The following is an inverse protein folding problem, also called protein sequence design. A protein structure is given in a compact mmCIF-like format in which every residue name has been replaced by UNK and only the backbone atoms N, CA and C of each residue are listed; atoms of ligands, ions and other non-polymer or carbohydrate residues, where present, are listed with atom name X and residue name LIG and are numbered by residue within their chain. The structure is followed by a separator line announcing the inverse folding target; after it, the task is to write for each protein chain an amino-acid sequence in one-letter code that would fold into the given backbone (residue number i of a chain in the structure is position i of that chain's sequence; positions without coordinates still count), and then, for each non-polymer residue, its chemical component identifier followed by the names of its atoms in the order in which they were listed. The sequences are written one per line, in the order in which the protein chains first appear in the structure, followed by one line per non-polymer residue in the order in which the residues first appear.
data_IF_290313987645
#
_entry.id   IF_290313987645
#
_cell.length_a   1.000
_cell.length_b   1.000
_cell.length_c   1.000
_cell.angle_alpha   90.00
_cell.angle_beta   90.00
_cell.angle_gamma   90.00
#
_symmetry.space_group_name_H-M   'P 1'
#
loop_
_entity.id
_entity.type
_entity.pdbx_description
1 polymer ?
#
# COMPACT_ATOMS: atom_id res chain seq x y z
N UNK A 1 9.24 9.21 -26.23
CA UNK A 1 9.01 10.35 -27.51
C UNK A 1 8.09 11.15 -26.92
N UNK A 2 8.35 12.12 -27.24
CA UNK A 2 7.88 13.88 -26.38
C UNK A 2 6.18 13.67 -26.28
N UNK A 3 5.83 13.21 -27.79
CA UNK A 3 4.14 12.86 -28.18
C UNK A 3 3.72 11.91 -27.31
N UNK A 4 4.45 11.27 -26.34
CA UNK A 4 3.54 10.17 -25.68
C UNK A 4 3.62 10.72 -24.08
N UNK A 5 4.47 11.79 -23.92
CA UNK A 5 4.40 12.46 -22.69
C UNK A 5 3.35 13.41 -22.30
N UNK A 6 2.90 13.95 -23.80
CA UNK A 6 2.25 14.79 -24.08
C UNK A 6 0.54 14.51 -24.23
N UNK A 7 0.52 12.96 -24.43
CA UNK A 7 -0.52 12.41 -24.31
C UNK A 7 -1.13 11.82 -23.00
N UNK A 8 0.17 11.47 -22.44
CA UNK A 8 0.09 10.95 -20.70
C UNK A 8 -0.42 12.33 -19.99
N UNK A 9 0.02 13.56 -20.28
CA UNK A 9 -0.56 14.90 -19.80
C UNK A 9 -1.80 15.40 -19.87
N UNK A 10 -2.27 14.68 -21.12
CA UNK A 10 -3.71 15.20 -21.36
C UNK A 10 -4.14 14.32 -20.70
N UNK A 11 -4.23 12.85 -20.66
CA UNK A 11 -5.10 12.21 -19.43
C UNK A 11 -5.09 12.13 -18.08
N UNK A 12 -4.00 12.54 -17.66
CA UNK A 12 -4.14 13.11 -16.08
C UNK A 12 -4.48 14.77 -16.07
N UNK A 13 -4.62 15.69 -17.14
CA UNK A 13 -5.47 16.32 -17.01
C UNK A 13 -7.03 16.36 -17.04
N UNK A 14 -7.40 15.09 -17.83
CA UNK A 14 -8.85 14.34 -17.87
C UNK A 14 -9.54 14.11 -16.88
N UNK A 15 -8.47 13.22 -15.83
CA UNK A 15 -8.45 12.49 -14.54
C UNK A 15 -8.48 13.47 -13.55
N UNK A 16 -7.76 14.47 -13.60
CA UNK A 16 -8.18 15.79 -13.05
C UNK A 16 -9.24 16.56 -12.91
N UNK A 17 -9.48 16.80 -13.95
CA UNK A 17 -10.76 17.11 -14.40
C UNK A 17 -11.71 16.47 -13.86
N UNK A 18 -12.26 15.26 -14.15
CA UNK A 18 -13.31 14.51 -13.58
C UNK A 18 -13.31 14.57 -11.94
N UNK A 19 -12.33 14.28 -11.49
CA UNK A 19 -12.33 14.72 -9.78
C UNK A 19 -12.98 15.92 -9.55
N UNK A 20 -12.70 17.00 -10.41
CA UNK A 20 -12.82 18.48 -10.09
C UNK A 20 -14.47 18.50 -10.17
N UNK A 21 -15.09 17.81 -11.30
CA UNK A 21 -16.37 17.98 -12.09
C UNK A 21 -17.38 16.71 -11.03
N UNK A 22 -16.69 15.86 -10.06
CA UNK A 22 -17.28 15.65 -8.66
C UNK A 22 -17.73 13.67 -9.09
N UNK A 23 -16.68 13.30 -10.14
CA UNK A 23 -17.17 12.21 -10.95
C UNK A 23 -16.71 11.48 -10.12
N UNK A 24 -17.45 10.24 -9.19
CA UNK A 24 -17.16 9.67 -8.63
C UNK A 24 -17.39 7.68 -8.53
N UNK A 25 -17.07 7.66 -9.89
CA UNK A 25 -17.09 6.40 -10.42
C UNK A 25 -15.79 5.67 -10.60
N UNK A 26 -15.46 4.64 -9.88
CA UNK A 26 -14.07 4.18 -9.85
C UNK A 26 -13.07 3.56 -10.90
N UNK A 27 -14.30 3.38 -12.07
CA UNK A 27 -14.43 3.05 -13.38
C UNK A 27 -13.53 3.63 -14.33
N UNK A 28 -14.29 5.12 -14.20
CA UNK A 28 -13.37 6.07 -14.79
C UNK A 28 -11.90 6.06 -14.48
N UNK A 29 -12.11 6.10 -13.65
CA UNK A 29 -10.24 6.52 -13.13
C UNK A 29 -9.37 5.18 -13.48
N UNK A 30 -10.14 4.04 -13.71
CA UNK A 30 -9.24 2.87 -14.34
C UNK A 30 -9.75 2.87 -15.17
N UNK A 31 -10.21 3.28 -16.09
CA UNK A 31 -10.01 3.54 -17.72
C UNK A 31 -8.94 4.14 -18.40
N UNK A 32 -8.88 5.73 -18.07
CA UNK A 32 -7.84 6.57 -18.35
C UNK A 32 -6.91 6.37 -17.73
N UNK A 33 -6.83 5.61 -15.98
CA UNK A 33 -5.72 5.96 -15.75
C UNK A 33 -4.85 4.48 -16.22
N UNK A 34 -5.58 3.32 -16.68
CA UNK A 34 -4.50 1.94 -17.13
C UNK A 34 -4.64 1.73 -18.58
N UNK A 35 -5.92 2.88 -18.87
CA UNK A 35 -5.91 2.58 -20.78
C UNK A 35 -5.70 4.04 -21.59
N UNK A 36 -5.27 5.09 -20.59
CA UNK A 36 -4.65 6.42 -21.49
C UNK A 36 -3.30 6.47 -20.62
N UNK A 37 -3.07 6.98 -19.19
CA UNK A 37 -2.17 7.81 -18.56
C UNK A 37 -1.18 6.34 -18.46
N UNK A 38 -0.89 5.70 -18.13
CA UNK A 38 -0.13 4.16 -17.74
C UNK A 38 0.87 3.81 -19.58
N UNK A 39 -0.05 3.56 -20.58
CA UNK A 39 0.11 3.29 -21.64
C UNK A 39 1.00 4.15 -22.34
N UNK A 40 0.68 5.26 -21.89
CA UNK A 40 1.11 6.91 -22.40
C UNK A 40 3.01 7.13 -22.13
N UNK A 41 2.92 6.40 -20.72
CA UNK A 41 4.06 6.67 -19.87
C UNK A 41 5.02 5.47 -20.39
N UNK A 42 4.23 3.59 -20.69
CA UNK A 42 5.06 3.32 -20.88
C UNK A 42 5.80 3.49 -22.16
N UNK A 43 5.60 3.87 -23.29
CA UNK A 43 5.83 4.50 -25.01
C UNK A 43 6.65 5.86 -24.56
N UNK A 44 6.50 6.30 -23.80
CA UNK A 44 6.93 7.62 -23.32
C UNK A 44 8.83 7.35 -22.96
N UNK A 45 9.14 6.00 -22.43
CA UNK A 45 10.18 6.19 -21.43
C UNK A 45 10.39 6.18 -19.95
N UNK A 46 9.02 6.83 -19.91
CA UNK A 46 8.66 6.91 -17.97
C UNK A 46 8.27 5.53 -17.53
N UNK A 47 8.46 5.15 -16.33
CA UNK A 47 8.15 3.95 -15.41
C UNK A 47 6.36 4.14 -15.41
N UNK A 48 6.33 3.38 -15.75
CA UNK A 48 4.15 2.72 -15.62
C UNK A 48 3.49 2.96 -14.33
N UNK A 49 5.05 2.55 -13.49
CA UNK A 49 3.98 2.71 -11.67
C UNK A 49 4.07 4.34 -11.39
N UNK A 50 4.86 4.99 -11.92
CA UNK A 50 4.44 6.72 -11.54
C UNK A 50 2.92 6.69 -12.17
N UNK A 51 2.59 6.20 -13.42
CA UNK A 51 1.54 6.41 -13.97
C UNK A 51 0.30 6.02 -12.91
N UNK A 52 0.80 4.76 -12.23
CA UNK A 52 -0.22 4.67 -11.33
C UNK A 52 -0.52 5.34 -10.02
N UNK A 53 0.47 5.57 -9.81
CA UNK A 53 0.32 6.69 -8.79
C UNK A 53 -0.57 8.10 -8.66
N UNK A 54 0.13 8.55 -9.84
CA UNK A 54 -0.44 9.85 -10.26
C UNK A 54 -2.30 9.66 -10.66
N UNK A 55 -2.18 8.42 -11.10
CA UNK A 55 -3.90 8.36 -11.35
C UNK A 55 -4.62 7.86 -10.47
N UNK A 56 -3.92 7.43 -8.73
CA UNK A 56 -4.41 7.13 -7.47
C UNK A 56 -4.78 8.82 -6.96
N UNK A 57 -3.87 9.30 -6.96
CA UNK A 57 -4.11 10.44 -6.47
C UNK A 57 -4.59 11.83 -7.16
N UNK A 58 -5.32 11.26 -8.43
CA UNK A 58 -6.77 11.97 -8.92
C UNK A 58 -7.85 11.18 -8.04
N UNK A 59 -8.13 9.99 -7.86
CA UNK A 59 -9.06 9.07 -7.45
C UNK A 59 -9.94 10.03 -6.22
N UNK A 60 -11.51 10.66 -6.29
CA UNK A 60 -11.36 11.57 -5.31
C UNK A 60 -11.56 10.47 -3.58
N UNK A 61 -11.06 11.05 -2.58
CA UNK A 61 -10.87 10.89 -1.24
C UNK A 61 -11.94 11.24 0.21
N UNK A 62 -12.86 12.01 -0.74
CA UNK A 62 -13.80 12.83 -0.28
C UNK A 62 -14.93 11.66 -0.20
N UNK A 63 -16.49 11.62 1.28
CA UNK A 63 -17.63 11.63 1.33
C UNK A 63 -18.13 12.22 0.46
N UNK A 64 -19.12 11.16 -0.03
CA UNK A 64 -20.55 12.06 -0.97
C UNK A 64 -21.93 13.00 0.35
N UNK A 65 -21.41 12.25 1.43
CA UNK A 65 -22.16 12.96 2.19
C UNK A 65 -21.89 13.28 3.80
N UNK A 66 -21.79 13.80 4.67
CA UNK A 66 -21.49 14.30 5.75
C UNK A 66 -21.53 13.16 6.66
N UNK A 67 -20.91 13.25 7.93
CA UNK A 67 -21.02 12.01 9.27
C UNK A 67 -22.00 12.25 10.12
N UNK A 68 -22.63 13.77 10.04
CA UNK A 68 -24.24 13.64 10.63
C UNK A 68 -25.14 13.11 9.80
N UNK A 69 -25.56 13.53 8.71
CA UNK A 69 -26.31 13.00 7.79
C UNK A 69 -26.46 11.33 7.65
N UNK A 70 -25.09 10.82 7.90
CA UNK A 70 -25.04 9.61 7.58
C UNK A 70 -25.75 9.00 8.85
N UNK A 71 -25.49 9.37 9.83
CA UNK A 71 -26.13 9.12 11.43
C UNK A 71 -27.28 8.97 11.24
N UNK A 72 -27.80 10.03 11.26
CA UNK A 72 -29.43 10.78 10.60
C UNK A 72 -30.33 9.56 9.91
N UNK A 73 -29.63 9.43 8.44
CA UNK A 73 -29.92 8.13 7.86
C UNK A 73 -29.90 7.01 8.57
N UNK A 74 -28.81 6.70 8.95
CA UNK A 74 -28.69 5.11 9.25
C UNK A 74 -29.68 4.96 10.67
N UNK A 75 -29.80 6.03 11.65
CA UNK A 75 -30.50 5.55 12.20
C UNK A 75 -32.07 5.77 11.59
N UNK A 76 -32.53 6.48 10.83
CA UNK A 76 -34.26 5.99 10.37
C UNK A 76 -34.33 5.12 9.91
N UNK A 77 -33.52 4.16 8.83
CA UNK A 77 -33.60 3.34 7.89
C UNK A 77 -33.64 2.44 9.32
N UNK A 78 -32.62 2.10 10.51
CA UNK A 78 -32.79 1.40 11.48
C UNK A 78 -34.15 0.93 12.08
N UNK A 79 -34.81 2.11 12.38
CA UNK A 79 -36.36 2.21 13.24
C UNK A 79 -36.80 1.85 12.33
N UNK A 80 -37.01 1.90 10.92
CA UNK A 80 -38.07 1.12 9.48
C UNK A 80 -37.60 -0.08 9.88
N UNK A 81 -36.74 -0.47 9.40
CA UNK A 81 -36.10 -2.34 9.60
C UNK A 81 -36.85 -2.79 10.64
N UNK A 82 -36.49 -2.15 11.89
CA UNK A 82 -37.64 -2.83 13.19
C UNK A 82 -39.11 -3.04 13.38
N UNK A 83 -39.61 -1.36 12.70
CA UNK A 83 -41.30 -1.41 13.22
C UNK A 83 -41.82 -2.51 11.98
N UNK A 84 -40.81 -2.85 10.51
CA UNK A 84 -41.06 -3.74 9.75
C UNK A 84 -41.00 -4.73 10.32
N UNK A 85 -40.72 -5.24 10.87
CA UNK A 85 -40.24 -6.76 11.34
C UNK A 85 -42.17 -7.37 12.15
N UNK A 86 -42.09 -8.76 11.35
CA UNK A 86 -43.12 -9.43 11.48
C UNK A 86 -42.96 -10.99 12.03
N UNK A 87 -43.21 -11.09 12.85
CA UNK A 87 -42.77 -12.95 13.52
C UNK A 87 -42.78 -14.05 12.08
N UNK A 88 -42.33 -14.38 12.31
CA UNK A 88 -42.10 -16.12 11.88
C UNK A 88 -41.92 -15.75 10.03
N UNK A 89 -41.74 -14.57 9.14
CA UNK A 89 -41.39 -14.28 8.25
C UNK A 89 -39.43 -13.76 7.93
N UNK A 90 -39.27 -14.27 6.67
CA UNK A 90 -38.00 -14.30 6.40
C UNK A 90 -37.86 -12.61 6.35
N UNK A 91 -36.37 -11.70 5.98
CA UNK A 91 -36.26 -10.84 6.11
C UNK A 91 -36.25 -10.16 4.39
N UNK A 92 -36.33 -11.72 3.39
CA UNK A 92 -36.46 -11.45 2.02
C UNK A 92 -37.72 -11.38 1.53
N UNK A 93 -38.98 -11.74 2.52
CA UNK A 93 -40.31 -12.16 2.00
C UNK A 93 -40.75 -11.05 2.49
N UNK A 94 -39.87 -9.78 3.54
CA UNK A 94 -40.48 -8.66 3.83
C UNK A 94 -39.79 -7.57 3.22
N UNK A 95 -40.77 -7.04 2.16
CA UNK A 95 -40.73 -6.04 1.06
C UNK A 95 -39.93 -4.58 1.60
N UNK A 96 -40.40 -4.31 2.70
CA UNK A 96 -40.09 -2.96 3.96
C UNK A 96 -39.04 -3.05 4.46
N UNK A 97 -38.83 -4.29 5.00
CA UNK A 97 -37.78 -4.72 5.79
C UNK A 97 -36.26 -4.81 4.86
N UNK A 98 -36.22 -5.47 3.36
CA UNK A 98 -35.63 -5.40 2.16
C UNK A 98 -34.94 -3.90 1.93
N UNK A 99 -36.31 -3.06 1.62
CA UNK A 99 -35.99 -2.09 1.39
C UNK A 99 -35.27 -1.23 2.33
N UNK A 100 -35.49 -1.17 3.28
CA UNK A 100 -34.56 -0.77 4.60
C UNK A 100 -33.31 -0.86 4.58
N UNK A 101 -33.03 -2.16 4.57
CA UNK A 101 -31.65 -2.98 4.30
C UNK A 101 -31.39 -1.80 2.92
N UNK A 102 -31.69 -2.29 1.52
CA UNK A 102 -30.82 -1.20 0.91
C UNK A 102 -30.64 -0.17 0.44
N UNK A 103 -31.75 0.47 1.63
CA UNK A 103 -31.15 2.59 1.94
C UNK A 103 -30.27 2.60 2.46
N UNK A 104 -29.67 1.62 3.64
CA UNK A 104 -28.72 1.47 4.54
C UNK A 104 -27.34 1.29 3.88
N UNK A 105 -27.60 0.51 2.75
CA UNK A 105 -26.36 -0.14 1.83
C UNK A 105 -26.09 0.92 1.33
N UNK A 106 -27.13 2.15 -0.08
CA UNK A 106 -26.83 2.96 -0.29
C UNK A 106 -26.14 4.31 0.50
N UNK A 107 -26.75 4.62 1.83
CA UNK A 107 -26.35 5.43 2.48
C UNK A 107 -24.64 5.05 3.17
N UNK A 108 -24.24 3.75 3.39
CA UNK A 108 -23.32 3.36 3.49
C UNK A 108 -21.70 3.38 2.14
N UNK A 109 -23.17 3.57 0.57
CA UNK A 109 -22.23 3.52 -0.62
C UNK A 109 -21.74 4.98 -0.30
N UNK A 110 -22.39 6.31 0.07
CA UNK A 110 -22.35 7.45 -0.10
C UNK A 110 -21.06 8.06 1.08
N UNK A 111 -21.23 7.40 1.72
CA UNK A 111 -20.09 7.59 3.02
C UNK A 111 -18.69 7.57 2.93
N UNK A 112 -19.04 6.28 2.22
CA UNK A 112 -17.65 5.25 2.07
C UNK A 112 -16.48 6.50 0.61
N UNK A 113 -15.55 6.91 0.85
CA UNK A 113 -14.87 7.55 -0.29
C UNK A 113 -14.54 6.37 -1.31
N UNK A 114 -14.94 6.95 -2.60
CA UNK A 114 -14.49 5.42 -4.08
C UNK A 114 -13.24 5.34 -3.98
N UNK A 115 -11.84 6.15 -3.66
CA UNK A 115 -10.42 5.19 -3.09
C UNK A 115 -10.51 4.52 -2.05
N UNK A 116 -11.09 4.83 -0.81
CA UNK A 116 -11.15 3.15 -0.08
C UNK A 116 -11.83 2.37 -0.57
N UNK A 117 -12.94 2.28 -1.38
CA UNK A 117 -13.60 1.31 -2.05
C UNK A 117 -12.62 0.40 -3.09
N UNK A 118 -12.08 1.15 -3.70
CA UNK A 118 -11.16 0.57 -4.91
C UNK A 118 -9.68 -0.06 -3.58
N UNK A 119 -9.30 0.79 -2.96
CA UNK A 119 -8.62 0.25 -1.93
C UNK A 119 -8.80 -1.23 -1.52
N UNK A 120 -10.09 -1.35 -0.58
CA UNK A 120 -10.35 -2.84 -0.27
C UNK A 120 -10.63 -3.56 -1.47
N UNK A 121 -10.88 -3.22 -2.67
CA UNK A 121 -11.28 -4.15 -3.62
C UNK A 121 -9.85 -4.61 -4.07
N UNK A 122 -9.04 -3.84 -4.04
CA UNK A 122 -7.31 -4.32 -5.01
C UNK A 122 -6.74 -4.77 -3.57
N UNK A 123 -7.20 -4.62 -2.46
CA UNK A 123 -5.94 -5.17 -1.57
C UNK A 123 -5.88 -6.53 -1.61
N UNK A 124 -6.98 -7.51 -1.85
CA UNK A 124 -7.09 -8.71 -1.58
C UNK A 124 -6.26 -9.86 -3.11
N UNK A 125 -6.30 -8.94 -4.29
CA UNK A 125 -5.66 -9.39 -5.64
C UNK A 125 -4.45 -8.69 -5.33
N UNK A 126 -3.77 -7.61 -4.79
CA UNK A 126 -2.23 -7.06 -5.11
C UNK A 126 -1.78 -8.31 -3.77
N UNK A 127 -1.92 -9.10 -2.14
CA UNK A 127 -1.78 -9.43 -1.27
C UNK A 127 -1.60 -10.72 -2.36
N UNK A 128 -3.08 -11.43 -2.90
CA UNK A 128 -2.58 -12.77 -2.91
C UNK A 128 -1.68 -13.04 -4.46
N UNK A 129 -2.06 -11.83 -5.20
CA UNK A 129 -1.86 -12.64 -6.60
C UNK A 129 -0.77 -11.59 -6.99
N UNK A 130 -0.95 -10.20 -7.25
CA UNK A 130 0.29 -9.58 -8.15
C UNK A 130 1.73 -9.45 -7.04
N UNK A 131 1.48 -9.30 -5.86
CA UNK A 131 3.02 -9.61 -5.17
C UNK A 131 3.50 -10.94 -5.20
N UNK A 132 3.27 -12.31 -4.78
CA UNK A 132 3.60 -13.49 -5.01
C UNK A 132 4.23 -13.60 -6.69
N UNK A 133 3.37 -13.50 -7.81
CA UNK A 133 3.76 -13.20 -8.79
C UNK A 133 4.69 -12.70 -9.30
N UNK A 134 5.10 -11.43 -8.85
CA UNK A 134 5.80 -10.54 -8.89
C UNK A 134 7.18 -10.60 -8.31
N UNK A 135 7.37 -11.40 -6.84
CA UNK A 135 8.32 -12.13 -6.41
C UNK A 135 8.95 -13.02 -7.01
N UNK A 136 7.93 -14.20 -7.40
CA UNK A 136 8.29 -15.22 -7.92
C UNK A 136 9.17 -14.86 -9.33
N UNK A 137 8.78 -13.85 -10.19
CA UNK A 137 9.41 -13.68 -11.23
C UNK A 137 10.53 -12.85 -11.32
N UNK A 138 10.93 -12.14 -10.31
CA UNK A 138 12.10 -11.55 -9.95
C UNK A 138 12.79 -12.70 -8.72
N UNK A 139 12.30 -13.18 -8.29
CA UNK A 139 13.16 -13.51 -6.83
C UNK A 139 14.24 -15.43 -7.42
N UNK A 140 13.93 -15.47 -9.00
CA UNK A 140 14.88 -16.15 -9.61
C UNK A 140 16.28 -16.01 -9.84
N UNK A 141 16.85 -15.81 -8.47
CA UNK A 141 18.31 -16.03 -8.77
C UNK A 141 19.02 -16.66 -8.40
N UNK A 142 19.83 -16.98 -9.42
CA UNK A 142 21.06 -18.19 -9.48
C UNK A 142 21.54 -18.01 -8.44
N UNK A 143 21.99 -18.86 -7.63
CA UNK A 143 22.47 -19.15 -6.63
C UNK A 143 24.07 -19.47 -6.61
N UNK A 144 24.78 -18.43 -6.82
CA UNK A 144 25.96 -18.50 -6.76
C UNK A 144 26.85 -18.97 -5.92
N UNK A 145 27.47 -20.13 -6.11
CA UNK A 145 28.13 -21.16 -4.92
C UNK A 145 29.46 -20.27 -3.94
N UNK A 146 29.36 -18.99 -4.37
CA UNK A 146 30.31 -18.02 -3.73
C UNK A 146 30.03 -17.18 -3.23
N UNK A 147 29.26 -17.52 -2.35
CA UNK A 147 29.12 -16.49 -1.11
C UNK A 147 30.35 -15.77 -0.48
N UNK A 148 31.62 -16.44 -1.04
CA UNK A 148 32.55 -15.13 -0.56
C UNK A 148 33.20 -13.64 -1.44
N UNK A 149 32.20 -13.58 -2.79
CA UNK A 149 32.50 -12.80 -3.54
C UNK A 149 31.33 -11.78 -3.48
N UNK A 150 30.08 -12.15 -2.79
CA UNK A 150 29.32 -11.49 -1.96
C UNK A 150 29.70 -10.36 -1.35
N UNK A 151 30.57 -10.68 -0.25
CA UNK A 151 31.27 -9.99 0.63
C UNK A 151 31.91 -9.22 0.09
N UNK A 152 32.74 -9.10 -1.44
CA UNK A 152 34.02 -8.81 -1.80
C UNK A 152 33.26 -7.39 -2.48
N UNK A 153 31.94 -7.96 -3.57
CA UNK A 153 31.52 -7.02 -4.18
C UNK A 153 30.74 -5.61 -3.36
N UNK A 154 31.18 -4.39 -4.21
CA UNK A 154 30.80 -3.34 -3.75
C UNK A 154 29.60 -3.01 -3.70
N UNK A 155 28.64 -3.58 -4.78
CA UNK A 155 26.86 -3.39 -4.81
C UNK A 155 26.52 -4.10 -3.71
N UNK A 156 26.95 -5.38 -3.62
CA UNK A 156 26.13 -6.14 -2.31
C UNK A 156 26.37 -5.60 -0.99
N UNK A 157 27.83 -5.27 -0.65
CA UNK A 157 27.74 -4.72 0.67
C UNK A 157 27.24 -3.03 0.95
N UNK A 158 27.08 -2.37 -0.30
CA UNK A 158 26.16 -1.09 -0.10
C UNK A 158 24.78 -1.29 -0.05
N UNK A 159 24.36 -2.20 -0.41
CA UNK A 159 23.12 -2.34 -0.64
C UNK A 159 22.47 -3.72 0.68
N UNK A 160 23.66 -4.41 1.36
CA UNK A 160 23.75 -5.26 2.67
C UNK A 160 23.70 -4.25 3.44
N UNK A 161 24.74 -3.34 3.59
CA UNK A 161 24.94 -2.19 5.01
C UNK A 161 23.73 -1.27 4.77
N UNK A 162 22.97 -0.76 3.67
CA UNK A 162 22.13 -0.13 3.68
C UNK A 162 20.91 -0.44 4.11
N UNK A 163 20.31 -1.84 3.90
CA UNK A 163 18.81 -2.23 4.35
C UNK A 163 19.23 -2.85 5.83
N UNK A 164 20.30 -3.43 6.25
CA UNK A 164 20.92 -4.30 7.37
C UNK A 164 20.91 -3.02 8.65
N UNK A 165 21.64 -1.94 8.33
CA UNK A 165 22.62 -1.28 9.33
C UNK A 165 21.72 0.75 8.71
N UNK A 166 21.45 0.89 7.51
CA UNK A 166 20.57 2.06 7.05
C UNK A 166 19.45 2.40 7.28
N UNK A 167 18.70 1.43 7.02
CA UNK A 167 17.13 1.35 7.61
C UNK A 167 16.80 1.70 9.21
N UNK A 168 17.47 0.51 9.83
CA UNK A 168 17.48 0.44 11.09
C UNK A 168 17.45 1.87 11.85
N UNK A 169 18.80 2.63 11.78
CA UNK A 169 19.46 3.79 12.05
C UNK A 169 19.08 4.85 11.52
N UNK A 170 18.26 4.81 10.37
CA UNK A 170 17.47 6.19 9.86
C UNK A 170 16.09 5.92 10.54
N UNK A 171 15.50 4.92 10.62
CA UNK A 171 14.25 5.18 11.46
C UNK A 171 14.36 5.19 12.98
N UNK A 172 15.56 4.87 13.33
CA UNK A 172 15.98 5.16 15.17
C UNK A 172 16.17 6.62 15.27
N UNK A 173 17.16 7.21 14.10
CA UNK A 173 17.19 8.38 14.39
C UNK A 173 16.20 9.65 14.15
N UNK A 174 15.38 9.18 13.00
CA UNK A 174 14.08 10.00 12.54
C UNK A 174 13.37 9.77 13.82
N UNK A 175 12.92 8.88 14.47
CA UNK A 175 11.96 9.16 15.51
C UNK A 175 13.30 9.66 16.93
N UNK A 176 14.09 9.37 16.93
CA UNK A 176 14.65 10.34 18.04
C UNK A 176 14.56 11.82 17.60
N UNK A 177 15.02 12.34 16.21
CA UNK A 177 14.88 13.68 16.19
C UNK A 177 13.30 14.26 16.36
N UNK A 178 12.49 13.28 16.02
CA UNK A 178 10.87 14.20 16.21
C UNK A 178 10.47 14.14 17.66
N UNK A 179 11.09 12.80 18.36
CA UNK A 179 11.18 13.04 20.38
C UNK A 179 12.40 14.31 20.78
N UNK A 180 13.00 14.76 20.56
CA UNK A 180 13.96 15.22 20.92
C UNK A 180 13.77 17.07 20.51
N UNK A 181 12.98 16.94 19.57
CA UNK A 181 12.17 18.55 19.21
C UNK A 181 10.57 18.93 19.73
N UNK A 182 10.55 17.93 20.19
CA UNK A 182 9.35 18.11 21.34
C UNK A 182 7.76 17.68 20.24
N UNK A 183 8.14 17.56 19.53
CA UNK A 183 6.61 17.41 18.31
C UNK A 183 5.82 16.08 18.89
N UNK A 184 6.31 15.30 19.61
CA UNK A 184 5.71 13.68 19.52
C UNK A 184 6.27 13.61 20.99
N UNK A 185 5.65 12.70 21.60
CA UNK A 185 5.72 11.74 22.40
C UNK A 185 5.74 10.22 22.09
N UNK A 186 6.57 9.73 23.07
CA UNK A 186 6.55 8.19 22.05
C UNK A 186 5.33 7.30 23.25
N UNK A 187 4.35 6.68 22.19
CA UNK A 187 3.38 6.00 22.98
C UNK A 187 3.80 5.07 23.90
N UNK A 188 3.02 4.84 25.48
CA UNK A 188 3.40 4.57 26.63
C UNK A 188 3.46 2.60 26.69
N UNK A 189 3.67 2.34 25.44
CA UNK A 189 3.67 1.14 24.53
C UNK A 189 4.65 0.53 23.99
N UNK A 190 6.04 1.68 23.92
CA UNK A 190 6.57 1.71 22.75
C UNK A 190 8.24 1.81 23.86
N UNK A 191 8.67 0.78 23.78
CA UNK A 191 10.22 0.90 24.33
C UNK A 191 10.81 1.24 22.82
N UNK A 192 12.35 1.25 23.17
CA UNK A 192 13.39 1.83 22.29
C UNK A 192 13.84 0.73 21.91
N UNK A 193 14.00 -0.67 22.50
CA UNK A 193 14.24 -1.95 21.65
C UNK A 193 13.11 -2.53 20.55
N UNK A 194 12.04 -2.04 20.96
CA UNK A 194 10.99 -2.66 20.12
C UNK A 194 10.95 -1.00 18.80
N UNK A 195 11.48 -0.08 19.21
CA UNK A 195 11.60 1.04 17.94
C UNK A 195 13.02 0.30 16.87
N UNK A 196 14.04 -0.44 18.21
CA UNK A 196 15.30 -0.76 17.12
C UNK A 196 14.68 -1.69 16.54
N UNK A 197 14.48 -2.70 17.04
CA UNK A 197 13.24 -4.20 16.45
C UNK A 197 12.19 -3.68 14.76
N UNK A 198 11.75 -3.12 15.17
CA UNK A 198 10.79 -2.39 14.20
C UNK A 198 11.57 -1.63 12.87
N UNK A 199 13.20 -0.86 13.51
CA UNK A 199 13.72 -0.24 12.38
C UNK A 199 14.72 -1.71 11.72
N UNK A 200 14.41 -3.07 12.09
CA UNK A 200 14.76 -4.21 11.32
C UNK A 200 13.78 -4.64 10.94
N UNK A 201 13.30 -4.55 10.81
CA UNK A 201 11.41 -4.73 10.34
C UNK A 201 11.55 -3.87 9.03
N UNK A 202 11.57 -2.67 9.03
CA UNK A 202 11.73 -1.64 7.83
C UNK A 202 12.79 -2.06 6.91
N UNK A 203 13.95 -2.98 7.01
CA UNK A 203 15.13 -3.18 6.30
C UNK A 203 14.59 -4.35 5.54
N UNK A 204 13.46 -4.51 6.10
CA UNK A 204 12.45 -6.02 4.62
C UNK A 204 12.79 -5.36 3.55
N UNK A 205 13.05 -4.97 2.73
CA UNK A 205 13.46 -4.89 1.57
C UNK A 205 12.48 -5.18 0.36
N UNK A 206 12.78 -6.78 0.23
CA UNK A 206 12.32 -7.87 -0.27
C UNK A 206 11.95 -7.38 -2.06
N UNK A 207 10.79 -7.56 -2.18
CA UNK A 207 9.72 -6.55 -3.19
C UNK A 207 10.21 -5.22 -3.99
N UNK A 208 9.62 -4.25 -3.00
CA UNK A 208 9.99 -3.43 -3.25
C UNK A 208 11.79 -2.86 -3.54
N UNK A 209 12.38 -3.52 -2.79
CA UNK A 209 14.06 -3.19 -2.99
C UNK A 209 14.27 -3.84 -4.33
N UNK A 210 14.08 -4.98 -4.95
CA UNK A 210 14.34 -5.98 -5.97
C UNK A 210 13.57 -5.02 -7.33
N UNK A 211 12.19 -4.51 -6.88
CA UNK A 211 11.81 -3.47 -7.69
C UNK A 211 12.56 -2.55 -8.33
N UNK A 212 13.32 -1.77 -7.04
CA UNK A 212 14.26 -0.54 -7.34
C UNK A 212 15.50 -1.07 -7.90
N UNK A 213 16.01 -2.14 -7.73
CA UNK A 213 16.98 -2.49 -8.17
C UNK A 213 16.99 -2.74 -10.27
N UNK A 214 15.96 -3.66 -9.86
CA UNK A 214 15.25 -3.76 -11.63
C UNK A 214 15.40 -2.10 -11.82
N UNK A 215 15.12 -0.78 -11.51
CA UNK A 215 15.03 0.25 -12.07
C UNK A 215 16.91 0.53 -12.64
N UNK A 216 17.67 0.68 -11.35
CA UNK A 216 18.99 1.22 -11.06
C UNK A 216 19.91 0.45 -12.09
N UNK A 217 20.25 -0.62 -11.94
CA UNK A 217 20.99 -1.69 -12.66
C UNK A 217 20.77 -2.37 -13.74
N UNK A 218 21.07 -1.41 -15.05
CA UNK A 218 21.15 -2.22 -16.14
C UNK A 218 21.70 -2.89 -16.70
N UNK A 219 23.37 -3.60 -16.11
CA UNK A 219 23.78 -4.72 -16.19
C UNK A 219 23.25 -6.04 -15.76
N UNK A 220 23.01 -6.87 -16.38
CA UNK A 220 22.58 -8.34 -15.98
C UNK A 220 23.52 -8.47 -14.21
N UNK A 221 24.80 -8.66 -14.39
CA UNK A 221 25.50 -9.26 -13.55
C UNK A 221 25.60 -8.35 -11.96
N UNK A 222 25.42 -6.93 -12.21
CA UNK A 222 25.09 -6.18 -10.69
C UNK A 222 23.38 -6.56 -10.36
N UNK A 223 22.91 -6.96 -11.87
CA UNK A 223 21.25 -6.68 -10.87
C UNK A 223 21.06 -7.93 -10.25
N UNK A 224 21.82 -9.15 -10.58
CA UNK A 224 21.66 -10.72 -9.99
C UNK A 224 22.62 -10.35 -8.86
N UNK A 225 23.33 -9.77 -8.43
CA UNK A 225 24.34 -9.60 -6.98
C UNK A 225 23.98 -9.19 -6.46
N UNK A 226 22.77 -7.83 -6.77
CA UNK A 226 22.17 -6.94 -6.24
C UNK A 226 20.49 -7.70 -5.34
N UNK A 227 19.78 -8.40 -6.32
CA UNK A 227 19.17 -9.41 -6.11
C UNK A 227 19.42 -10.50 -4.83
N UNK A 228 20.72 -11.12 -5.11
CA UNK A 228 20.69 -11.96 -3.65
C UNK A 228 21.10 -11.08 -2.83
N UNK A 229 21.80 -10.08 -2.33
CA UNK A 229 21.95 -9.30 -1.61
C UNK A 229 21.34 -8.47 -0.39
N UNK A 230 20.00 -8.00 -1.38
CA UNK A 230 18.79 -8.03 -0.78
C UNK A 230 18.27 -8.85 -0.09
N UNK A 231 18.49 -10.21 -1.01
CA UNK A 231 17.20 -11.43 -0.55
C UNK A 231 18.42 -11.87 1.16
N UNK A 232 19.31 -11.83 0.85
CA UNK A 232 20.51 -12.24 2.36
C UNK A 232 20.12 -11.38 3.66
N UNK A 233 20.07 -9.64 3.08
CA UNK A 233 19.95 -8.61 4.05
C UNK A 233 18.57 -8.54 4.85
N UNK A 234 17.37 -9.56 3.74
CA UNK A 234 16.08 -8.81 4.13
C UNK A 234 15.89 -10.22 4.83
N UNK A 235 16.84 -11.27 5.26
CA UNK A 235 16.20 -12.26 5.92
C UNK A 235 17.31 -12.36 7.26
N UNK A 236 18.43 -11.61 7.39
CA UNK A 236 18.73 -11.22 8.26
C UNK A 236 18.50 -10.21 9.27
N UNK A 237 17.93 -9.53 8.42
CA UNK A 237 17.08 -8.17 9.13
C UNK A 237 15.73 -8.57 9.67
N UNK A 238 14.74 -9.39 9.40
CA UNK A 238 13.75 -10.39 9.25
C UNK A 238 14.13 -11.48 10.58
N UNK A 239 15.01 -11.51 11.02
CA UNK A 239 15.24 -12.26 11.95
C UNK A 239 15.87 -11.96 13.07
N UNK A 240 16.52 -10.95 13.23
CA UNK A 240 17.00 -9.79 13.80
C UNK A 240 15.88 -9.14 14.67
N UNK A 241 15.10 -8.55 13.30
CA UNK A 241 13.93 -7.69 14.33
C UNK A 241 13.06 -8.50 15.32
N UNK A 242 12.87 -9.69 14.46
CA UNK A 242 11.75 -11.03 14.99
C UNK A 242 12.51 -11.23 16.50
N UNK A 243 13.96 -11.47 16.62
CA UNK A 243 14.68 -11.61 18.01
C UNK A 243 14.34 -10.68 19.21
N UNK A 244 14.38 -8.83 18.69
CA UNK A 244 14.39 -7.92 19.31
C UNK A 244 13.14 -7.97 19.83
N UNK A 245 12.09 -7.84 18.81
CA UNK A 245 10.90 -7.83 19.20
C UNK A 245 10.31 -8.73 20.18
N UNK A 246 10.58 -10.20 19.89
CA UNK A 246 9.91 -11.37 20.76
C UNK A 246 10.34 -11.32 21.90
N UNK A 247 11.93 -10.67 22.42
CA UNK A 247 12.38 -10.65 23.63
C UNK A 247 12.02 -9.24 24.35
N UNK A 248 11.42 -8.15 23.73
CA UNK A 248 11.05 -6.92 23.91
C UNK A 248 9.28 -6.94 24.53
N UNK A 249 8.41 -8.06 23.67
CA UNK A 249 7.28 -8.48 24.04
C UNK A 249 6.68 -9.48 25.10
N UNK A 250 7.80 -9.21 26.25
CA UNK A 250 7.44 -9.89 27.18
C UNK A 250 6.09 -9.56 28.31
N UNK A 251 4.95 -10.36 27.68
CA UNK A 251 3.60 -10.28 28.43
C UNK A 251 2.75 -9.23 28.32
N UNK A 252 1.61 -8.92 28.17
CA UNK A 252 0.49 -8.61 28.40
C UNK A 252 0.10 -8.96 29.68
N UNK A 253 0.24 -8.38 30.53
CA UNK A 253 -0.29 -8.66 31.91
C UNK A 253 -1.63 -7.82 31.55
N UNK A 254 -2.56 -9.06 31.55
CA UNK A 254 -3.95 -8.55 31.37
C UNK A 254 -4.65 -9.99 31.95
#
# INVERSE_FOLDING_TARGET
SWISLGTGLVFLAILMGANRMGIRSPFIYGLFGIGGLWLAFLFSGLHPTIAGVLAAFTIPATSAITKNEFAHKSEKFSQEFRKAEVSGVSVLGNEEQSQAIQALEKAKDLIQPPLQKLEHALYPWVTFAIMPIFALANAGVVIATDFSSLLSHSVSLGIGLGLLLGKPLGICLGVWVVVYFGRSVLPSHLDWPQIIGLGFMGGIGFTMAIFIATLAFHEPSDLQTAKLAILVASCLSACIGLLLLSKSTRTPTG
#
